data_IF_378006277956
#
_entry.id   IF_378006277956
#
_cell.length_a   1.000
_cell.length_b   1.000
_cell.length_c   1.000
_cell.angle_alpha   90.00
_cell.angle_beta   90.00
_cell.angle_gamma   90.00
#
_symmetry.space_group_name_H-M   'P 1'
#
loop_
_entity.id
_entity.type
_entity.pdbx_description
1 polymer ?
#
# COMPACT_ATOMS: atom_id res chain seq x y z
N UNK A 1 15.81 13.38 0.85
CA UNK A 1 15.50 12.81 2.03
C UNK A 1 14.48 11.07 0.95
N UNK A 2 15.23 10.01 1.03
CA UNK A 2 14.07 8.94 -0.13
C UNK A 2 12.72 9.44 0.54
N UNK A 3 11.39 9.63 -0.01
CA UNK A 3 10.06 9.58 -0.44
C UNK A 3 10.57 7.58 0.35
N UNK A 4 9.81 7.13 1.30
CA UNK A 4 9.90 5.85 1.98
C UNK A 4 8.23 5.85 1.68
N UNK A 5 8.47 4.89 0.50
CA UNK A 5 7.02 4.51 -0.40
C UNK A 5 6.30 3.76 0.09
N UNK A 6 6.97 2.95 0.95
CA UNK A 6 5.90 1.63 1.93
C UNK A 6 4.27 2.07 2.79
N UNK A 7 3.41 1.66 1.82
CA UNK A 7 1.86 1.84 2.95
C UNK A 7 1.72 0.83 3.92
N UNK A 8 0.76 1.57 4.85
CA UNK A 8 0.10 0.35 5.80
C UNK A 8 -0.33 -0.83 4.81
N UNK A 9 -0.78 -0.80 3.92
CA UNK A 9 -2.26 -1.71 3.47
C UNK A 9 -1.45 -2.88 2.54
N UNK A 10 0.59 -2.18 2.32
CA UNK A 10 1.17 -3.36 1.55
C UNK A 10 1.58 -3.81 2.56
N UNK A 11 2.62 -3.64 3.88
CA UNK A 11 2.63 -4.10 5.37
C UNK A 11 1.71 -5.38 5.59
N UNK A 12 0.28 -4.71 5.86
CA UNK A 12 -0.60 -5.78 6.61
C UNK A 12 -0.65 -7.13 5.19
N UNK A 13 -0.57 -7.07 3.68
CA UNK A 13 -0.83 -7.94 2.78
C UNK A 13 0.56 -8.61 2.87
N UNK A 14 1.62 -8.27 3.00
CA UNK A 14 2.91 -9.18 3.12
C UNK A 14 3.10 -10.03 4.67
N UNK A 15 2.44 -9.29 6.07
CA UNK A 15 1.92 -9.83 7.04
C UNK A 15 1.00 -10.92 6.72
N UNK A 16 -0.05 -10.66 6.22
CA UNK A 16 -0.74 -11.97 5.89
C UNK A 16 -0.43 -12.85 4.78
N UNK A 17 -0.03 -12.50 4.07
CA UNK A 17 0.58 -13.78 2.79
C UNK A 17 1.76 -14.83 3.67
N UNK A 18 2.26 -14.06 4.45
CA UNK A 18 3.23 -15.10 5.03
C UNK A 18 2.44 -15.96 6.10
N UNK A 19 1.67 -15.54 6.84
CA UNK A 19 0.65 -16.08 7.74
C UNK A 19 -0.52 -17.05 7.43
N UNK A 20 -1.06 -16.47 6.14
CA UNK A 20 -1.83 -17.41 5.11
C UNK A 20 -3.31 -16.72 5.80
N UNK A 21 -3.57 -15.92 5.76
CA UNK A 21 -4.58 -15.01 6.32
C UNK A 21 -4.75 -13.62 5.99
N UNK A 22 -6.30 -13.14 5.71
CA UNK A 22 -6.58 -11.69 5.00
C UNK A 22 -6.62 -10.46 6.10
N UNK A 23 -6.71 -9.34 5.15
CA UNK A 23 -6.91 -8.44 6.19
C UNK A 23 -7.85 -8.17 7.29
N UNK A 24 -8.90 -8.70 6.81
CA UNK A 24 -10.37 -8.54 8.16
C UNK A 24 -9.65 -9.17 9.00
N UNK A 25 -9.15 -10.34 8.83
CA UNK A 25 -8.97 -11.32 10.14
C UNK A 25 -7.67 -10.84 11.08
N UNK A 26 -7.03 -10.32 10.41
CA UNK A 26 -6.02 -9.31 10.77
C UNK A 26 -6.55 -8.00 11.67
N UNK A 27 -7.32 -7.40 11.12
CA UNK A 27 -8.00 -5.72 11.18
C UNK A 27 -9.03 -6.10 12.60
N UNK A 28 -9.73 -7.34 12.60
CA UNK A 28 -10.92 -8.21 13.24
C UNK A 28 -10.80 -7.19 14.83
N UNK A 29 -11.96 -6.22 15.27
CA UNK A 29 -12.43 -5.92 16.23
C UNK A 29 -13.01 -6.81 17.14
N UNK A 30 -12.42 -7.04 18.31
CA UNK A 30 -13.28 -7.68 19.91
C UNK A 30 -11.86 -8.86 19.78
N UNK A 31 -12.37 -9.79 20.81
CA UNK A 31 -11.78 -11.25 21.45
C UNK A 31 -10.84 -11.69 20.28
N UNK A 32 -10.05 -11.24 20.07
CA UNK A 32 -8.67 -11.99 19.25
C UNK A 32 -7.77 -13.31 19.83
N UNK A 33 -7.44 -14.28 18.93
CA UNK A 33 -6.39 -15.09 19.03
C UNK A 33 -5.35 -14.13 19.39
N UNK A 34 -3.98 -15.12 20.43
CA UNK A 34 -3.19 -14.06 20.91
C UNK A 34 -2.19 -14.29 19.53
N UNK A 35 -2.27 -15.20 18.43
CA UNK A 35 -2.05 -15.21 17.00
C UNK A 35 -2.29 -14.38 15.78
N UNK A 36 -3.56 -13.86 16.18
CA UNK A 36 -3.90 -13.05 15.58
C UNK A 36 -3.36 -11.43 16.00
N UNK A 37 -3.39 -10.87 17.46
CA UNK A 37 -2.88 -10.11 18.06
C UNK A 37 -1.52 -9.63 17.47
N UNK A 38 -0.67 -10.92 17.57
CA UNK A 38 0.64 -11.12 17.34
C UNK A 38 1.14 -10.67 15.57
N UNK A 39 0.25 -10.56 14.76
CA UNK A 39 0.06 -10.32 13.26
C UNK A 39 -0.20 -8.41 13.31
N UNK A 40 -0.79 -8.41 14.21
CA UNK A 40 -1.03 -7.15 14.11
C UNK A 40 -0.24 -6.27 14.47
N UNK A 41 0.70 -6.86 15.89
CA UNK A 41 1.75 -6.10 16.32
C UNK A 41 3.00 -5.89 15.38
N UNK A 42 2.75 -7.26 14.50
CA UNK A 42 4.02 -7.11 13.02
C UNK A 42 4.03 -6.22 12.10
N UNK A 43 2.70 -5.91 12.18
CA UNK A 43 2.10 -4.81 11.43
C UNK A 43 2.47 -3.47 11.83
N UNK A 44 2.31 -3.23 12.86
CA UNK A 44 2.41 -1.75 13.56
C UNK A 44 3.99 -1.74 13.61
N UNK A 45 5.02 -2.73 14.12
CA UNK A 45 6.16 -2.70 14.06
C UNK A 45 6.85 -2.38 12.84
N UNK A 46 6.69 -3.25 11.87
CA UNK A 46 6.79 -2.81 10.14
C UNK A 46 6.16 -1.12 9.83
N UNK A 47 5.27 -0.94 10.29
CA UNK A 47 4.88 0.67 9.72
C UNK A 47 5.74 1.32 10.30
N UNK A 48 5.92 1.29 11.57
CA UNK A 48 7.08 1.72 12.44
C UNK A 48 8.44 2.22 11.68
N UNK A 49 9.15 0.91 11.18
CA UNK A 49 10.36 1.44 10.34
C UNK A 49 10.48 1.88 8.83
N UNK A 50 9.26 1.37 8.65
CA UNK A 50 8.99 1.33 6.75
C UNK A 50 8.33 2.94 6.52
N UNK A 51 7.53 3.74 7.35
CA UNK A 51 6.69 4.37 6.79
C UNK A 51 7.04 5.86 7.88
N UNK A 52 6.46 7.01 7.39
CA UNK A 52 6.39 8.24 8.37
C UNK A 52 5.04 8.31 9.46
N UNK A 53 4.25 7.19 9.51
CA UNK A 53 2.79 7.21 9.58
C UNK A 53 2.53 7.83 10.80
N UNK A 54 2.22 8.59 11.48
CA UNK A 54 1.85 8.85 13.06
C UNK A 54 0.92 7.82 13.74
N UNK A 55 0.87 7.41 14.83
CA UNK A 55 0.30 6.35 15.64
C UNK A 55 -1.36 6.63 15.64
N UNK A 56 -1.94 7.67 15.71
CA UNK A 56 -3.24 7.95 15.18
C UNK A 56 -3.84 7.66 13.92
N UNK A 57 -2.82 7.63 12.79
CA UNK A 57 -2.98 7.35 11.36
C UNK A 57 -2.78 5.85 11.25
N UNK A 58 -2.02 5.53 11.83
CA UNK A 58 -1.79 3.85 11.92
C UNK A 58 -3.15 3.31 12.91
N UNK A 59 -3.71 3.70 13.61
CA UNK A 59 -4.86 3.47 14.38
C UNK A 59 -6.04 3.86 13.70
N UNK A 60 -6.55 4.73 12.90
CA UNK A 60 -7.55 5.00 11.76
C UNK A 60 -6.90 3.84 10.78
N UNK A 61 -6.26 3.41 10.16
CA UNK A 61 -6.05 2.78 8.95
C UNK A 61 -6.31 0.99 10.06
N UNK A 62 -6.21 0.80 10.65
CA UNK A 62 -6.51 -0.51 11.66
C UNK A 62 -8.00 -0.62 12.31
N UNK A 63 -8.47 0.03 11.96
CA UNK A 63 -10.06 -0.30 12.28
C UNK A 63 -10.46 1.17 13.21
N UNK A 64 -10.31 1.95 13.16
CA UNK A 64 -10.08 2.76 14.11
C UNK A 64 -9.73 2.97 15.74
N UNK A 65 -8.58 1.60 15.50
CA UNK A 65 -8.12 1.88 17.17
C UNK A 65 -7.55 2.56 17.77
N UNK A 66 -7.89 3.34 18.98
CA UNK A 66 -6.54 4.54 18.93
C UNK A 66 -5.37 4.20 19.32
N UNK A 67 -4.40 5.48 19.26
CA UNK A 67 -3.25 5.58 19.14
C UNK A 67 -2.34 5.08 20.33
N UNK A 68 -3.06 5.20 21.42
CA UNK A 68 -2.62 4.07 22.28
C UNK A 68 -2.70 2.22 22.50
N UNK A 69 -3.64 2.11 21.61
CA UNK A 69 -3.37 0.95 21.35
C UNK A 69 -2.17 0.20 20.86
N UNK A 70 -2.08 1.27 19.11
CA UNK A 70 -1.03 1.34 18.18
C UNK A 70 0.22 0.99 19.23
N UNK A 71 0.42 1.87 20.02
CA UNK A 71 1.79 2.52 21.41
C UNK A 71 2.16 1.04 21.86
N UNK A 72 1.11 0.71 22.38
CA UNK A 72 1.15 -0.57 22.99
C UNK A 72 1.46 -1.68 22.33
N UNK A 73 0.78 -2.22 21.37
CA UNK A 73 0.95 -3.17 20.20
C UNK A 73 2.72 -3.03 19.66
N UNK A 74 3.10 -1.83 19.46
CA UNK A 74 4.49 -1.35 18.79
C UNK A 74 5.18 -2.18 19.81
N UNK A 75 5.45 -1.68 21.38
CA UNK A 75 5.76 -2.35 22.66
C UNK A 75 5.89 -3.57 23.08
N UNK A 76 4.74 -4.11 22.45
CA UNK A 76 4.52 -5.74 22.67
C UNK A 76 5.10 -6.59 21.50
N UNK A 77 5.25 -5.93 20.36
CA UNK A 77 6.27 -6.58 19.28
C UNK A 77 7.77 -6.34 19.77
N UNK A 78 8.03 -5.12 19.85
CA UNK A 78 9.44 -5.40 20.68
C UNK A 78 9.92 -6.67 21.82
N UNK A 79 9.19 -6.30 22.71
CA UNK A 79 8.90 -7.15 23.81
C UNK A 79 8.83 -8.76 22.91
N UNK A 80 8.42 -8.94 22.12
CA UNK A 80 7.89 -10.01 21.58
C UNK A 80 9.36 -10.85 20.50
N UNK A 81 9.91 -9.95 19.85
CA UNK A 81 10.91 -9.75 19.11
C UNK A 81 12.08 -10.40 20.08
N UNK A 82 12.03 -9.52 21.25
CA UNK A 82 12.92 -10.04 22.14
C UNK A 82 12.92 -11.51 22.95
N UNK A 83 11.73 -12.07 22.84
CA UNK A 83 11.48 -13.78 23.71
C UNK A 83 11.55 -14.49 22.43
N UNK A 84 10.74 -14.41 21.52
CA UNK A 84 10.64 -15.67 20.36
C UNK A 84 11.48 -15.24 18.89
N UNK A 85 12.14 -15.83 19.09
CA UNK A 85 13.39 -16.28 17.65
C UNK A 85 12.09 -16.17 16.48
N UNK A 86 11.25 -17.01 16.68
CA UNK A 86 10.30 -17.11 15.28
C UNK A 86 9.75 -15.53 15.24
N UNK A 87 8.88 -15.16 16.00
CA UNK A 87 8.48 -13.35 15.61
C UNK A 87 9.36 -12.97 14.60
N UNK A 88 10.92 -12.84 15.50
CA UNK A 88 11.93 -12.06 15.36
C UNK A 88 12.54 -12.39 14.16
N UNK A 89 12.61 -13.39 13.65
CA UNK A 89 13.21 -14.19 12.42
C UNK A 89 12.12 -13.55 11.29
N UNK A 90 10.78 -13.94 11.84
CA UNK A 90 9.59 -13.24 10.19
C UNK A 90 9.87 -12.36 10.16
N UNK A 91 9.39 -11.13 11.34
CA UNK A 91 9.48 -9.80 10.70
C UNK A 91 10.91 -9.52 10.55
N UNK A 92 12.05 -9.88 10.54
CA UNK A 92 13.58 -9.67 10.20
C UNK A 92 12.94 -10.05 8.53
N UNK A 93 12.87 -11.07 8.24
CA UNK A 93 12.65 -11.39 6.79
C UNK A 93 11.90 -10.59 6.25
N UNK A 94 11.04 -10.13 6.40
CA UNK A 94 9.55 -9.48 5.91
C UNK A 94 10.37 -7.77 5.79
N UNK A 95 10.75 -7.26 6.89
CA UNK A 95 11.39 -5.81 7.07
C UNK A 95 12.66 -6.03 5.41
N UNK A 96 13.51 -6.88 5.62
CA UNK A 96 14.46 -6.80 4.68
C UNK A 96 14.02 -7.10 3.17
N UNK A 97 12.60 -8.21 2.72
CA UNK A 97 12.32 -7.93 1.65
C UNK A 97 11.48 -6.77 1.61
N UNK A 98 10.75 -6.22 2.38
CA UNK A 98 9.96 -4.38 1.68
C UNK A 98 11.23 -3.33 1.41
N UNK A 99 12.79 -3.59 2.38
CA UNK A 99 13.37 -3.15 2.08
C UNK A 99 14.24 -3.14 0.69
N UNK A 100 13.81 -4.11 0.33
CA UNK A 100 14.94 -4.69 -1.08
C UNK A 100 14.21 -4.55 -2.15
N UNK A 101 12.45 -4.67 -2.06
CA UNK A 101 11.60 -4.28 -3.15
C UNK A 101 11.77 -3.05 -3.18
N UNK A 102 11.87 -2.04 -2.14
CA UNK A 102 11.68 -0.45 -2.17
C UNK A 102 13.09 0.49 -2.82
N UNK A 103 14.15 -0.53 -2.52
CA UNK A 103 15.46 -0.39 -2.66
C UNK A 103 15.55 -0.58 -4.70
N UNK A 104 14.76 -1.64 -5.03
CA UNK A 104 14.78 -2.26 -6.28
C UNK A 104 13.70 -0.98 -6.85
N UNK A 105 12.90 -0.39 -6.36
CA UNK A 105 11.58 0.80 -7.19
C UNK A 105 10.16 -0.59 -7.61
N UNK A 106 10.32 -1.61 -6.82
CA UNK A 106 8.82 -2.56 -6.92
C UNK A 106 7.96 -2.24 -6.49
N UNK A 107 8.71 -1.47 -5.61
CA UNK A 107 7.05 -0.74 -3.93
C UNK A 107 6.75 0.73 -4.12
N UNK A 108 5.79 0.84 -5.80
CA UNK A 108 6.06 2.07 -5.60
C UNK A 108 4.25 2.76 -4.96
N UNK A 109 4.07 3.60 -4.34
CA UNK A 109 3.07 3.60 -3.58
C UNK A 109 2.46 4.91 -3.33
N UNK A 110 1.18 4.44 -2.88
CA UNK A 110 -0.13 5.26 -2.45
C UNK A 110 0.50 6.15 -1.61
N UNK A 111 0.94 7.73 -2.44
CA UNK A 111 0.91 9.17 -1.93
C UNK A 111 0.85 9.37 -3.07
N UNK A 112 0.09 10.76 -3.38
CA UNK A 112 -0.62 10.79 -4.47
C UNK A 112 -0.22 10.75 -5.73
N UNK A 113 -0.92 9.68 -6.10
CA UNK A 113 -0.71 9.49 -7.75
C UNK A 113 -1.14 10.94 -8.32
N UNK A 114 -0.12 11.48 -8.59
CA UNK A 114 -0.57 12.46 -9.74
C UNK A 114 -0.93 12.12 -10.46
N UNK A 115 -2.18 12.35 -11.20
CA UNK A 115 -2.91 11.58 -12.49
C UNK A 115 -2.19 12.57 -13.45
N UNK A 116 -1.77 13.67 -13.19
CA UNK A 116 -1.13 14.37 -14.20
C UNK A 116 0.32 14.20 -14.87
N UNK A 117 0.57 13.53 -13.18
CA UNK A 117 2.28 13.33 -13.65
C UNK A 117 2.75 11.99 -14.64
N UNK A 118 1.70 11.31 -14.22
CA UNK A 118 1.05 10.03 -14.86
C UNK A 118 1.00 10.02 -16.42
N UNK A 119 -0.06 11.40 -16.74
CA UNK A 119 -0.46 11.21 -17.91
C UNK A 119 0.71 11.66 -18.54
N UNK A 120 1.73 13.31 -18.06
CA UNK A 120 2.55 13.48 -18.48
C UNK A 120 4.02 13.08 -18.80
N UNK A 121 3.95 11.31 -18.10
CA UNK A 121 4.50 10.68 -18.27
C UNK A 121 4.90 9.63 -19.34
N UNK A 122 3.51 9.24 -19.21
CA UNK A 122 3.07 8.43 -20.40
C UNK A 122 3.03 9.48 -21.69
N UNK A 123 2.38 10.72 -21.76
CA UNK A 123 2.65 11.25 -23.55
C UNK A 123 4.17 11.49 -23.25
N UNK A 124 5.01 11.46 -22.35
CA UNK A 124 6.40 11.79 -23.31
C UNK A 124 7.27 10.37 -23.83
N UNK A 125 6.10 9.26 -23.48
CA UNK A 125 7.16 7.90 -24.55
C UNK A 125 5.94 7.01 -24.32
N UNK A 126 5.02 6.78 -24.67
CA UNK A 126 4.11 6.20 -24.74
C UNK A 126 4.03 4.33 -24.61
N UNK A 127 4.80 4.21 -26.07
CA UNK A 127 4.71 2.91 -26.13
C UNK A 127 5.43 1.82 -24.54
N UNK A 128 6.88 3.22 -24.35
CA UNK A 128 7.24 2.60 -23.46
C UNK A 128 6.73 2.50 -21.69
N UNK A 129 6.17 3.74 -21.60
CA UNK A 129 5.60 4.05 -20.48
C UNK A 129 4.22 3.63 -19.78
N UNK A 130 3.68 3.07 -21.09
CA UNK A 130 1.82 2.81 -21.13
C UNK A 130 1.91 1.43 -20.29
N UNK A 131 3.14 0.85 -20.58
CA UNK A 131 3.30 -1.09 -19.93
C UNK A 131 3.85 -0.90 -18.28
N UNK A 132 4.28 0.51 -18.19
CA UNK A 132 4.73 0.43 -16.24
C UNK A 132 3.23 1.17 -15.86
N UNK A 133 2.18 1.33 -16.49
CA UNK A 133 1.34 2.29 -15.67
C UNK A 133 0.44 1.56 -14.88
N UNK A 134 0.58 1.49 -13.36
CA UNK A 134 0.07 0.52 -12.56
C UNK A 134 -1.76 1.00 -12.39
N UNK A 135 -2.35 -0.31 -12.02
CA UNK A 135 -4.12 -0.11 -11.96
C UNK A 135 -4.37 1.33 -11.34
N UNK A 136 -3.69 1.14 -10.44
CA UNK A 136 -3.98 2.75 -9.69
C UNK A 136 -3.52 3.81 -9.81
N UNK A 137 -2.78 4.47 -10.88
CA UNK A 137 -2.36 5.10 -11.75
C UNK A 137 -3.63 5.06 -12.94
N UNK A 138 -3.64 4.35 -13.53
CA UNK A 138 -4.79 4.31 -13.97
C UNK A 138 -5.93 4.75 -13.57
N UNK A 139 -6.97 3.75 -12.58
CA UNK A 139 -7.40 4.58 -11.52
C UNK A 139 -7.67 5.82 -11.42
N UNK A 140 -6.60 6.54 -11.32
CA UNK A 140 -6.25 7.90 -10.69
C UNK A 140 -6.50 8.72 -12.18
N UNK A 141 -6.05 8.57 -13.06
CA UNK A 141 -6.17 9.08 -14.38
C UNK A 141 -7.17 9.51 -14.73
N UNK A 142 -8.24 7.75 -14.51
CA UNK A 142 -9.33 7.94 -14.94
C UNK A 142 -10.66 9.00 -13.95
N UNK A 143 -10.41 8.66 -13.14
CA UNK A 143 -11.13 9.55 -11.87
C UNK A 143 -11.01 10.33 -12.49
N UNK A 144 -9.95 11.45 -12.64
CA UNK A 144 -9.24 12.96 -12.99
C UNK A 144 -10.39 13.24 -13.91
N UNK A 145 -10.52 12.07 -15.21
CA UNK A 145 -10.97 12.83 -16.74
C UNK A 145 -12.65 12.72 -16.03
N UNK A 146 -13.22 11.70 -15.29
CA UNK A 146 -14.52 11.77 -15.35
C UNK A 146 -14.95 13.23 -14.34
N UNK A 147 -13.90 13.63 -13.84
CA UNK A 147 -14.04 14.87 -12.39
C UNK A 147 -14.30 15.85 -13.56
N UNK A 148 -13.39 16.25 -14.63
CA UNK A 148 -12.82 17.64 -15.53
C UNK A 148 -14.36 17.19 -16.25
N UNK A 149 -14.90 15.70 -16.86
CA UNK A 149 -16.30 15.62 -17.85
C UNK A 149 -17.71 15.73 -16.84
N UNK A 150 -17.61 16.62 -16.31
CA UNK A 150 -18.68 17.10 -15.59
C UNK A 150 -19.82 17.60 -16.85
N UNK A 151 -18.78 17.65 -18.06
CA UNK A 151 -19.60 18.41 -19.31
C UNK A 151 -19.52 16.93 -20.08
N UNK A 152 -21.04 17.16 -20.89
CA UNK A 152 -21.73 15.61 -21.42
C UNK A 152 -20.50 15.05 -22.34
N UNK A 153 -20.19 13.37 -22.07
CA UNK A 153 -19.15 13.19 -22.98
C UNK A 153 -18.95 13.35 -24.45
N UNK A 154 -17.91 13.57 -24.71
CA UNK A 154 -17.69 13.92 -26.24
C UNK A 154 -18.07 12.60 -26.91
N UNK A 155 -19.25 12.61 -28.15
CA UNK A 155 -19.59 11.61 -28.91
C UNK A 155 -18.62 10.84 -29.36
N UNK A 156 -18.63 9.56 -29.50
CA UNK A 156 -17.51 8.77 -30.15
C UNK A 156 -17.46 8.97 -31.69
N UNK A 157 -16.55 10.05 -32.18
CA UNK A 157 -16.04 10.73 -33.53
C UNK A 157 -16.01 9.12 -34.11
N UNK A 158 -17.16 8.76 -35.04
CA UNK A 158 -17.24 7.79 -35.73
C UNK A 158 -15.99 7.88 -37.28
N UNK A 159 -14.77 8.42 -37.08
CA UNK A 159 -13.95 8.72 -38.15
C UNK A 159 -13.11 7.11 -37.91
N UNK A 160 -14.46 5.74 -38.37
CA UNK A 160 -13.82 4.83 -38.54
C UNK A 160 -12.68 5.21 -39.79
N UNK A 161 -11.49 4.04 -39.90
CA UNK A 161 -10.51 4.07 -40.46
C UNK A 161 -10.80 4.21 -41.91
N UNK A 162 -10.99 5.04 -42.73
CA UNK A 162 -10.94 5.06 -44.65
C UNK A 162 -9.40 5.01 -44.59
N UNK A 163 -8.95 3.40 -44.26
CA UNK A 163 -7.59 3.98 -45.24
C UNK A 163 -7.42 1.81 -45.27
N UNK A 164 -8.13 1.11 -46.38
CA UNK A 164 -8.11 0.39 -47.15
C UNK A 164 -8.92 0.26 -48.50
N UNK A 165 -8.28 0.82 -49.35
CA UNK A 165 -8.56 0.57 -50.50
C UNK A 165 -7.28 1.05 -51.70
#
# INVERSE_FOLDING_TARGET
MSERHVTFDMIVQAVGAVAGVNRHEIMAVGRTSDERAHLRFACWWLADKMTELGLTTLGRLSADRDHSTVLHGIRRAEELRATSESFRLSTDALLGTLQALERAGLLRFAVSIDPLATARRVLSAPEREAVRVSIYEIVAMSRLIVEQADGEPPQPSNQETEHAA
#
